data_IF_061389892012
#
_entry.id   IF_061389892012
#
_cell.length_a   1.000
_cell.length_b   1.000
_cell.length_c   1.000
_cell.angle_alpha   90.00
_cell.angle_beta   90.00
_cell.angle_gamma   90.00
#
_symmetry.space_group_name_H-M   'P 1'
#
loop_
_entity.id
_entity.type
_entity.pdbx_description
1 polymer ?
#
# COMPACT_ATOMS: atom_id res chain seq x y z
N UNK A 1 -29.72 -22.87 51.14
CA UNK A 1 -29.53 -21.86 50.49
C UNK A 1 -28.45 -22.13 50.22
N UNK A 2 -27.81 -21.66 48.67
CA UNK A 2 -26.29 -21.78 48.08
C UNK A 2 -26.77 -20.38 47.73
N UNK A 3 -25.62 -19.47 48.62
CA UNK A 3 -25.28 -18.33 48.51
C UNK A 3 -24.93 -18.18 46.72
N UNK A 4 -25.17 -17.46 45.56
CA UNK A 4 -24.94 -17.45 44.49
C UNK A 4 -24.05 -16.15 44.41
N UNK A 5 -22.92 -15.99 44.79
CA UNK A 5 -22.26 -14.81 44.47
C UNK A 5 -22.73 -14.33 42.75
N UNK A 6 -23.03 -12.92 42.62
CA UNK A 6 -23.06 -12.18 41.40
C UNK A 6 -21.59 -12.65 40.86
N UNK A 7 -21.49 -12.91 39.75
CA UNK A 7 -19.98 -12.84 39.23
C UNK A 7 -20.79 -11.26 38.80
N UNK A 8 -19.78 -10.37 39.08
CA UNK A 8 -19.02 -9.12 38.48
C UNK A 8 -18.75 -9.68 36.88
N UNK A 9 -19.47 -8.99 36.45
CA UNK A 9 -19.18 -8.87 34.74
C UNK A 9 -18.31 -7.51 34.55
N UNK A 10 -17.08 -7.69 34.77
CA UNK A 10 -16.61 -6.34 34.32
C UNK A 10 -16.65 -5.81 33.45
N UNK A 11 -16.89 -4.57 33.71
CA UNK A 11 -17.19 -3.78 32.71
C UNK A 11 -16.75 -3.78 31.26
N UNK A 12 -17.54 -4.22 30.13
CA UNK A 12 -16.64 -3.62 28.72
C UNK A 12 -15.77 -2.92 28.53
N UNK A 13 -14.44 -2.80 28.31
CA UNK A 13 -13.60 -1.15 27.97
C UNK A 13 -13.85 -0.83 26.57
N UNK A 14 -14.19 0.34 26.81
CA UNK A 14 -14.61 1.01 25.52
C UNK A 14 -13.47 1.44 24.64
N UNK A 15 -13.66 1.91 23.23
CA UNK A 15 -12.81 2.24 22.51
C UNK A 15 -11.68 3.68 23.15
N UNK A 16 -12.75 4.18 23.74
CA UNK A 16 -12.22 5.71 24.57
C UNK A 16 -11.19 5.45 25.41
N UNK A 17 -11.61 4.14 26.45
CA UNK A 17 -10.66 3.83 27.16
C UNK A 17 -9.30 2.99 27.42
N UNK A 18 -9.64 1.84 25.90
CA UNK A 18 -8.43 1.33 25.04
C UNK A 18 -7.57 2.43 24.92
N UNK A 19 -7.79 3.97 24.23
CA UNK A 19 -6.71 4.66 23.76
C UNK A 19 -6.22 5.97 24.83
N UNK A 20 -7.58 6.52 25.45
CA UNK A 20 -7.13 7.18 26.73
C UNK A 20 -5.98 6.65 27.75
N UNK A 21 -6.36 5.02 28.15
CA UNK A 21 -5.24 4.76 29.24
C UNK A 21 -4.05 3.77 28.51
N UNK A 22 -3.96 3.93 27.36
CA UNK A 22 -2.95 3.48 26.50
C UNK A 22 -2.87 1.66 26.45
N UNK A 23 -3.85 1.24 26.03
CA UNK A 23 -4.29 -0.22 26.49
C UNK A 23 -4.09 -1.28 25.26
N UNK A 24 -3.05 -0.70 24.02
CA UNK A 24 -2.63 -1.63 23.04
C UNK A 24 -1.48 -2.10 23.63
N UNK A 25 -1.64 -3.21 23.52
CA UNK A 25 -0.34 -4.10 23.65
C UNK A 25 -0.60 -4.85 22.34
N UNK A 26 0.77 -5.02 21.39
CA UNK A 26 1.80 -5.69 20.52
C UNK A 26 2.12 -6.46 20.84
N UNK A 27 1.74 -7.44 19.64
CA UNK A 27 2.47 -8.54 19.60
C UNK A 27 3.11 -8.67 18.38
N UNK A 28 4.54 -9.34 18.41
CA UNK A 28 5.32 -9.77 17.64
C UNK A 28 6.15 -11.09 16.75
N UNK A 29 5.51 -11.20 15.67
CA UNK A 29 5.67 -11.78 14.62
C UNK A 29 7.04 -12.23 13.52
N UNK A 30 7.44 -13.23 13.57
CA UNK A 30 8.55 -13.18 13.05
C UNK A 30 8.85 -13.31 11.53
N UNK A 31 9.25 -12.46 10.60
CA UNK A 31 9.56 -12.51 9.50
C UNK A 31 10.61 -13.36 8.99
N UNK A 32 10.80 -15.00 8.47
CA UNK A 32 11.89 -15.42 8.27
C UNK A 32 12.46 -15.46 6.45
N UNK A 33 14.07 -15.26 5.99
CA UNK A 33 14.09 -15.55 5.21
C UNK A 33 13.63 -17.05 4.53
N UNK A 34 13.31 -17.36 3.55
CA UNK A 34 12.89 -18.80 3.11
C UNK A 34 14.48 -19.77 2.69
N UNK A 35 15.63 -18.99 2.71
CA UNK A 35 16.70 -19.71 1.94
C UNK A 35 17.17 -19.98 3.30
N UNK A 36 17.81 -19.12 4.43
CA UNK A 36 18.69 -18.75 5.51
C UNK A 36 17.89 -19.72 6.64
N UNK A 37 16.57 -20.06 6.67
CA UNK A 37 15.72 -19.96 8.27
C UNK A 37 16.25 -18.38 8.72
N UNK A 38 16.77 -17.45 8.55
CA UNK A 38 16.87 -16.73 9.64
C UNK A 38 16.21 -15.62 10.17
N UNK A 39 15.58 -15.27 11.09
CA UNK A 39 14.30 -13.94 11.23
C UNK A 39 15.29 -12.29 10.46
N UNK A 40 14.88 -12.29 9.53
CA UNK A 40 15.00 -10.90 9.05
C UNK A 40 13.87 -9.41 9.74
N UNK A 41 13.09 -10.11 10.49
CA UNK A 41 12.52 -8.89 10.82
C UNK A 41 11.11 -8.96 11.68
N UNK A 42 10.58 -8.83 12.69
CA UNK A 42 9.02 -8.58 13.33
C UNK A 42 8.21 -7.63 12.55
N UNK A 43 6.73 -8.43 12.11
CA UNK A 43 5.87 -7.76 12.65
C UNK A 43 5.04 -7.60 13.69
N UNK A 44 4.47 -6.30 13.64
CA UNK A 44 3.85 -5.77 14.70
C UNK A 44 2.30 -5.79 15.22
N UNK A 45 1.60 -6.80 15.38
CA UNK A 45 0.43 -6.93 15.72
C UNK A 45 -0.38 -6.41 16.83
N UNK A 46 -1.32 -5.66 16.59
CA UNK A 46 -1.99 -5.06 17.95
C UNK A 46 -2.90 -5.86 18.34
N UNK A 47 -2.65 -6.30 20.11
CA UNK A 47 -3.90 -6.58 20.43
C UNK A 47 -4.17 -5.42 21.73
N UNK A 48 -6.12 -5.47 22.09
CA UNK A 48 -6.45 -4.80 22.94
C UNK A 48 -6.22 -5.60 24.30
N UNK A 49 -6.99 -5.11 25.38
CA UNK A 49 -7.27 -5.88 26.75
C UNK A 49 -7.57 -7.36 25.80
N UNK A 50 -7.05 -8.09 27.00
CA UNK A 50 -6.81 -9.76 26.88
C UNK A 50 -8.33 -10.04 27.40
N UNK A 51 -8.97 -10.77 26.73
CA UNK A 51 -10.42 -11.90 27.27
C UNK A 51 -11.32 -10.57 27.00
N UNK A 52 -11.25 -9.42 26.75
CA UNK A 52 -12.28 -8.58 26.44
C UNK A 52 -12.98 -8.37 25.01
N UNK A 53 -13.77 -8.06 24.34
CA UNK A 53 -14.04 -7.66 23.47
C UNK A 53 -13.32 -6.68 22.87
N UNK A 54 -12.52 -6.04 22.73
CA UNK A 54 -11.69 -5.30 21.85
C UNK A 54 -9.90 -5.99 21.96
N UNK A 55 -9.94 -7.08 21.79
CA UNK A 55 -8.64 -8.04 22.32
C UNK A 55 -8.15 -8.03 21.03
N UNK A 56 -9.34 -8.21 19.81
CA UNK A 56 -8.75 -8.54 18.28
C UNK A 56 -8.53 -7.01 17.72
N UNK A 57 -7.84 -6.46 16.86
CA UNK A 57 -7.88 -5.19 15.54
C UNK A 57 -8.93 -5.61 15.21
N UNK A 58 -9.55 -6.32 14.18
CA UNK A 58 -10.91 -6.20 13.91
C UNK A 58 -11.90 -5.47 14.41
N UNK A 59 -11.88 -6.02 15.63
CA UNK A 59 -13.36 -5.36 16.41
C UNK A 59 -12.60 -4.07 16.88
N UNK A 60 -11.42 -3.86 17.81
CA UNK A 60 -10.74 -2.52 17.69
C UNK A 60 -10.71 -1.39 17.00
N UNK A 61 -10.70 -2.20 15.52
CA UNK A 61 -10.65 -1.21 14.75
C UNK A 61 -12.24 -0.34 14.06
N UNK A 62 -13.18 -1.71 14.10
CA UNK A 62 -14.02 -1.30 13.78
C UNK A 62 -14.86 0.02 14.82
N UNK A 63 -14.86 -1.01 16.08
CA UNK A 63 -15.37 0.33 17.50
C UNK A 63 -14.72 1.74 17.46
N UNK A 64 -12.82 1.79 17.12
CA UNK A 64 -12.71 3.04 16.84
C UNK A 64 -13.15 4.13 15.36
N UNK A 65 -13.09 3.60 14.59
CA UNK A 65 -14.38 3.99 13.33
C UNK A 65 -15.64 4.10 13.46
N UNK A 66 -16.28 3.67 14.43
CA UNK A 66 -17.79 3.72 14.72
C UNK A 66 -17.34 5.06 15.59
N UNK A 67 -16.46 5.72 16.48
CA UNK A 67 -16.32 6.03 17.28
C UNK A 67 -15.66 7.70 16.84
N UNK A 68 -15.17 7.69 15.41
CA UNK A 68 -14.39 8.65 14.53
C UNK A 68 -13.14 8.80 15.70
N UNK A 69 -12.88 8.04 15.68
CA UNK A 69 -11.48 7.73 16.69
C UNK A 69 -10.28 7.15 15.60
N UNK A 70 -10.64 6.90 14.65
CA UNK A 70 -9.47 5.66 14.25
C UNK A 70 -7.98 6.11 13.96
N UNK A 71 -7.76 7.19 13.81
CA UNK A 71 -6.41 8.08 14.02
C UNK A 71 -6.05 7.75 15.44
N UNK A 72 -6.31 8.43 15.93
CA UNK A 72 -5.32 8.04 17.84
C UNK A 72 -5.50 6.51 17.84
N UNK A 73 -6.49 5.40 17.44
CA UNK A 73 -5.84 4.21 17.50
C UNK A 73 -4.95 3.93 16.55
N UNK A 74 -4.74 4.13 15.18
CA UNK A 74 -3.81 3.51 14.34
C UNK A 74 -2.41 4.29 14.39
N UNK A 75 -2.22 5.73 15.16
CA UNK A 75 -1.25 6.51 15.87
C UNK A 75 -0.98 5.27 17.12
N UNK A 76 -1.35 4.91 18.41
CA UNK A 76 -1.60 4.49 19.60
C UNK A 76 -0.57 2.91 19.23
N UNK A 77 -1.40 2.26 18.13
CA UNK A 77 -1.17 0.90 17.53
C UNK A 77 0.73 1.31 17.04
N UNK A 78 1.13 2.12 16.36
CA UNK A 78 2.30 2.39 16.09
C UNK A 78 3.57 3.10 16.72
N UNK A 79 2.61 4.29 18.05
CA UNK A 79 3.69 4.32 19.01
C UNK A 79 3.87 2.96 20.27
N UNK A 80 2.82 2.37 20.26
CA UNK A 80 3.14 1.11 21.29
C UNK A 80 4.46 -0.42 20.24
N UNK A 81 4.11 0.12 19.14
CA UNK A 81 5.13 -0.95 18.81
C UNK A 81 6.65 -0.43 18.37
N UNK A 82 6.38 0.88 18.52
CA UNK A 82 7.91 1.28 18.62
C UNK A 82 8.75 1.52 19.62
N UNK A 83 7.91 1.35 20.62
CA UNK A 83 8.46 1.79 22.16
C UNK A 83 8.81 0.74 22.55
N UNK A 84 7.98 -0.28 22.43
CA UNK A 84 8.13 -2.35 22.48
C UNK A 84 9.70 -2.16 21.69
N UNK A 85 9.82 -2.06 20.32
CA UNK A 85 10.63 -2.56 20.13
C UNK A 85 12.05 -1.53 20.09
N UNK A 86 12.17 -0.66 20.73
CA UNK A 86 13.44 0.63 20.88
C UNK A 86 13.68 -0.09 22.25
N UNK A 87 12.59 -0.32 23.39
CA UNK A 87 12.84 -1.20 24.41
C UNK A 87 13.78 -2.20 24.55
N UNK A 88 13.06 -3.35 23.37
CA UNK A 88 14.13 -4.72 23.43
C UNK A 88 15.55 -4.36 23.84
N UNK A 89 15.59 -5.59 24.93
CA UNK A 89 17.18 -6.10 25.25
C UNK A 89 18.08 -6.18 23.30
N UNK A 90 17.49 -6.81 22.49
CA UNK A 90 18.03 -6.66 21.25
C UNK A 90 16.62 -6.30 20.50
N UNK A 91 16.71 -5.56 19.50
CA UNK A 91 15.97 -5.00 18.53
C UNK A 91 16.12 -5.80 17.52
N UNK A 92 14.85 -5.70 16.33
CA UNK A 92 14.84 -6.63 15.21
C UNK A 92 15.67 -5.85 14.37
N UNK A 93 16.14 -6.26 13.19
CA UNK A 93 16.99 -5.22 12.05
C UNK A 93 15.51 -4.66 11.23
N UNK A 94 14.77 -5.54 11.16
CA UNK A 94 13.30 -4.67 10.54
C UNK A 94 12.28 -4.68 11.51
N UNK A 95 11.47 -3.37 11.39
CA UNK A 95 10.09 -3.68 12.23
C UNK A 95 9.18 -3.19 11.11
N UNK A 96 8.07 -4.29 11.08
CA UNK A 96 6.99 -3.96 9.93
C UNK A 96 5.82 -3.53 11.19
N UNK A 97 5.34 -2.23 10.32
CA UNK A 97 3.75 -1.88 11.16
C UNK A 97 3.10 -1.15 10.25
N UNK A 98 2.04 -1.87 10.60
CA UNK A 98 0.55 -1.19 10.01
C UNK A 98 0.23 0.35 10.16
N UNK A 99 -0.49 0.74 9.14
CA UNK A 99 -0.26 2.20 8.90
C UNK A 99 -2.10 2.50 8.36
N UNK A 100 -2.83 2.72 8.85
CA UNK A 100 -4.02 3.42 7.95
C UNK A 100 -3.82 5.12 7.44
N UNK A 101 -4.46 4.80 5.81
CA UNK A 101 -3.68 6.22 5.01
C UNK A 101 -4.84 6.85 5.54
N UNK A 102 -5.99 6.70 5.87
CA UNK A 102 -7.23 7.23 5.89
C UNK A 102 -7.16 8.63 7.06
N UNK A 103 -6.30 8.31 8.16
CA UNK A 103 -5.95 8.85 9.12
C UNK A 103 -4.80 10.07 9.39
N UNK A 104 -4.38 10.36 7.62
CA UNK A 104 -3.22 11.15 7.43
C UNK A 104 -3.37 12.79 7.30
N UNK A 105 -4.54 13.03 7.34
CA UNK A 105 -4.53 14.51 7.80
C UNK A 105 -4.62 14.78 9.10
N UNK A 106 -4.67 13.83 10.24
CA UNK A 106 -4.19 13.99 11.82
C UNK A 106 -2.67 14.00 11.67
N UNK A 107 -2.18 15.35 12.60
CA UNK A 107 -0.56 15.59 12.75
C UNK A 107 -0.28 14.38 13.23
N UNK A 108 1.15 14.26 13.18
CA UNK A 108 2.13 12.92 13.13
C UNK A 108 2.00 12.74 14.90
N UNK A 109 1.80 11.90 15.78
CA UNK A 109 1.90 11.74 17.05
C UNK A 109 3.28 12.05 17.65
N UNK A 110 3.26 13.25 18.45
CA UNK A 110 4.90 14.09 18.88
C UNK A 110 5.36 12.67 19.46
N UNK A 111 5.38 11.26 20.14
CA UNK A 111 5.73 10.42 20.46
C UNK A 111 6.71 9.69 19.63
N UNK A 112 5.95 9.59 18.48
CA UNK A 112 6.40 8.66 17.16
C UNK A 112 7.34 9.71 16.16
N UNK A 113 7.36 10.82 16.46
CA UNK A 113 8.07 11.93 15.58
C UNK A 113 9.58 11.70 16.47
N UNK A 114 9.06 11.99 18.07
CA UNK A 114 10.42 12.04 18.82
C UNK A 114 11.36 10.73 18.64
N UNK A 115 10.80 9.21 18.49
CA UNK A 115 11.40 8.40 18.27
C UNK A 115 11.95 8.22 17.27
N UNK A 116 11.47 8.67 15.84
CA UNK A 116 11.81 8.64 14.60
C UNK A 116 12.89 9.93 14.46
N UNK A 117 13.24 10.92 15.31
CA UNK A 117 14.43 11.52 15.27
C UNK A 117 14.94 11.51 16.17
N UNK A 118 15.37 10.88 16.89
CA UNK A 118 16.25 10.15 18.48
C UNK A 118 16.96 9.23 17.23
N UNK A 119 16.15 8.71 16.44
CA UNK A 119 17.04 7.46 15.70
C UNK A 119 16.58 6.05 15.98
N UNK A 120 15.89 5.34 15.24
CA UNK A 120 15.46 3.81 15.30
C UNK A 120 16.26 3.04 14.97
N UNK A 121 16.47 2.16 16.02
CA UNK A 121 17.94 0.89 16.14
C UNK A 121 17.29 -0.04 15.03
N UNK A 122 16.25 0.01 14.33
CA UNK A 122 16.07 -0.78 13.10
C UNK A 122 15.34 -0.19 12.23
N UNK A 123 14.94 -0.51 10.84
CA UNK A 123 14.56 -0.12 9.65
C UNK A 123 12.64 -0.34 9.55
N UNK A 124 12.09 1.15 9.87
CA UNK A 124 10.84 0.49 9.84
C UNK A 124 10.77 0.09 8.27
N UNK A 125 9.41 -0.36 8.58
CA UNK A 125 8.91 -0.87 7.42
C UNK A 125 7.16 -0.58 7.83
N UNK A 126 6.86 0.29 6.63
CA UNK A 126 5.28 0.84 6.87
C UNK A 126 4.27 -0.01 5.94
N UNK A 127 3.14 -0.70 6.28
CA UNK A 127 2.60 -1.36 5.64
C UNK A 127 1.06 -0.91 5.55
N UNK A 128 0.50 -0.78 4.11
CA UNK A 128 -0.51 -0.31 3.80
C UNK A 128 -1.44 -1.57 3.45
N UNK A 129 -2.86 -1.93 3.85
CA UNK A 129 -3.74 -2.55 3.18
C UNK A 129 -4.08 -2.01 1.66
N UNK A 130 -4.47 -3.17 1.21
CA UNK A 130 -4.95 -2.67 -0.26
C UNK A 130 -6.39 -2.24 -0.58
N UNK A 131 -6.88 -2.66 0.72
CA UNK A 131 -8.54 -1.89 0.58
C UNK A 131 -8.38 -0.47 0.99
N UNK A 132 -6.93 -0.12 1.64
CA UNK A 132 -6.89 1.39 2.05
C UNK A 132 -6.68 2.64 0.33
N UNK A 133 -6.59 1.60 -0.54
CA UNK A 133 -5.71 1.91 -2.23
C UNK A 133 -7.24 2.89 -2.56
N UNK A 134 -8.18 2.25 -3.02
CA UNK A 134 -9.78 2.89 -4.04
C UNK A 134 -9.48 3.95 -2.87
N UNK A 135 -9.67 4.34 -1.84
CA UNK A 135 -10.45 5.30 -1.08
C UNK A 135 -9.66 6.40 -0.84
N UNK A 136 -8.50 6.38 -0.33
CA UNK A 136 -7.25 7.65 -0.49
C UNK A 136 -6.34 7.46 -1.07
N UNK A 137 -6.03 7.37 -2.25
CA UNK A 137 -4.64 7.00 -2.51
C UNK A 137 -3.60 8.45 -2.81
N UNK A 138 -3.95 9.17 -2.74
CA UNK A 138 -3.67 10.98 -2.76
C UNK A 138 -2.96 10.30 -1.36
N UNK A 139 -3.51 10.41 -0.51
CA UNK A 139 -3.00 10.32 0.63
C UNK A 139 -1.98 9.08 0.81
N UNK A 140 -2.34 7.96 0.70
CA UNK A 140 -1.37 7.40 1.01
C UNK A 140 0.06 7.44 0.00
N UNK A 141 0.17 7.89 -1.17
CA UNK A 141 1.17 8.56 -1.86
C UNK A 141 2.21 9.38 -0.86
N UNK A 142 1.53 10.05 -0.17
CA UNK A 142 2.08 11.47 0.40
C UNK A 142 2.85 10.53 1.60
N UNK A 143 2.16 9.33 2.36
CA UNK A 143 2.53 9.38 3.52
C UNK A 143 4.05 8.45 3.36
N UNK A 144 3.48 7.57 2.26
CA UNK A 144 4.60 6.41 1.58
C UNK A 144 6.30 7.15 1.20
N UNK A 145 5.63 8.55 0.74
CA UNK A 145 6.45 9.60 0.48
C UNK A 145 7.38 9.79 1.41
N UNK A 146 6.81 10.31 2.68
CA UNK A 146 7.25 10.85 4.03
C UNK A 146 8.83 9.99 4.75
N UNK A 147 7.85 8.81 4.83
CA UNK A 147 8.13 7.21 5.65
C UNK A 147 9.63 7.05 4.64
N UNK A 148 9.98 7.15 3.33
CA UNK A 148 11.09 7.35 2.51
C UNK A 148 11.99 8.28 2.65
N UNK A 149 11.69 9.73 3.23
CA UNK A 149 12.94 10.64 3.46
C UNK A 149 13.05 10.65 4.64
N UNK A 150 12.59 9.83 5.16
CA UNK A 150 13.03 9.35 6.78
C UNK A 150 14.54 7.99 6.78
N UNK A 151 13.93 7.63 5.74
CA UNK A 151 14.89 6.41 5.04
C UNK A 151 14.29 5.26 5.11
N UNK A 152 12.91 5.43 5.81
CA UNK A 152 12.10 3.55 6.15
C UNK A 152 11.39 3.54 4.79
N UNK A 153 11.13 2.43 4.70
CA UNK A 153 10.43 1.45 3.37
C UNK A 153 9.03 1.53 3.58
N UNK A 154 8.43 1.27 2.38
CA UNK A 154 6.74 0.93 2.31
C UNK A 154 6.77 -0.93 1.67
N UNK A 155 5.62 -1.05 2.73
CA UNK A 155 5.29 -2.18 2.25
C UNK A 155 3.85 -2.47 1.49
N UNK A 156 3.12 -2.90 0.36
CA UNK A 156 1.92 -3.30 0.25
C UNK A 156 1.33 -4.80 0.39
N UNK A 157 0.52 -4.94 2.15
CA UNK A 157 0.17 -5.75 2.55
C UNK A 157 -1.28 -6.55 1.97
N UNK A 158 -1.87 -7.95 2.49
CA UNK A 158 -3.04 -8.31 1.79
C UNK A 158 -2.90 -8.34 -0.07
N UNK A 159 -1.47 -9.00 -0.60
CA UNK A 159 -2.09 -8.48 -2.58
C UNK A 159 -2.13 -10.13 -2.74
N UNK A 160 -3.34 -10.03 -3.76
CA UNK A 160 -3.75 -10.80 -4.29
C UNK A 160 -5.67 -11.33 -3.54
N UNK A 161 -6.28 -10.34 -2.64
CA UNK A 161 -7.14 -10.68 -2.21
C UNK A 161 -7.89 -10.17 -3.09
N UNK A 162 -7.77 -8.87 -3.45
CA UNK A 162 -8.60 -8.04 -4.67
C UNK A 162 -7.46 -7.81 -5.95
N UNK A 163 -8.15 -8.45 -7.00
CA UNK A 163 -7.07 -8.21 -8.74
C UNK A 163 -7.19 -6.98 -8.90
N UNK A 164 -7.25 -5.88 -7.95
CA UNK A 164 -7.13 -4.47 -7.79
C UNK A 164 -6.16 -3.72 -7.13
N UNK A 165 -5.17 -4.35 -5.80
CA UNK A 165 -3.88 -4.23 -5.79
C UNK A 165 -2.78 -4.35 -6.73
N UNK A 166 -3.16 -5.33 -7.89
CA UNK A 166 -2.38 -5.10 -8.66
C UNK A 166 -2.06 -4.14 -9.46
N UNK A 167 -2.92 -3.18 -9.80
CA UNK A 167 -2.93 -1.89 -10.21
C UNK A 167 -2.28 -1.05 -9.62
N UNK A 168 -2.23 -1.24 -8.11
CA UNK A 168 -1.16 -0.32 -7.26
C UNK A 168 0.18 -0.30 -7.56
N UNK A 169 0.70 -1.63 -7.39
CA UNK A 169 1.98 -1.99 -7.35
C UNK A 169 2.89 -0.62 -7.84
N UNK A 170 2.39 -0.54 -9.66
CA UNK A 170 3.12 0.27 -10.46
C UNK A 170 3.08 2.20 -9.84
N UNK A 171 2.15 2.06 -9.31
CA UNK A 171 2.36 3.38 -8.69
C UNK A 171 2.73 3.71 -7.15
N UNK A 172 2.71 2.73 -6.11
CA UNK A 172 3.47 2.59 -5.15
C UNK A 172 4.82 2.32 -4.84
N UNK A 173 5.30 1.91 -5.81
CA UNK A 173 6.46 1.08 -6.06
C UNK A 173 6.95 0.70 -4.41
N UNK A 174 6.47 -0.12 -4.00
CA UNK A 174 6.96 -0.41 -3.02
C UNK A 174 8.16 -1.48 -2.54
N UNK A 175 8.91 -1.12 -1.83
CA UNK A 175 10.29 -2.01 -1.10
C UNK A 175 9.63 -3.61 -1.10
N UNK A 176 8.88 -3.95 -0.34
CA UNK A 176 7.66 -5.03 0.03
C UNK A 176 6.59 -5.18 -0.73
N UNK A 177 6.70 -6.36 -0.91
CA UNK A 177 5.00 -7.00 -1.48
C UNK A 177 5.05 -8.29 -0.72
N UNK A 178 3.65 -8.08 -0.07
CA UNK A 178 3.27 -9.29 1.08
C UNK A 178 2.18 -9.93 0.09
N UNK A 179 2.04 -10.90 -0.28
CA UNK A 179 1.27 -11.75 -0.35
C UNK A 179 0.52 -12.86 0.03
N UNK A 180 -1.07 -12.59 0.35
CA UNK A 180 -1.86 -12.89 1.37
C UNK A 180 -1.70 -14.62 1.29
N UNK A 181 -2.69 -15.10 2.33
CA UNK A 181 -2.10 -16.22 2.24
C UNK A 181 -3.27 -17.17 1.98
N UNK A 182 -4.67 -16.73 1.27
CA UNK A 182 -5.25 -17.60 0.21
C UNK A 182 -4.42 -17.78 -0.89
N UNK A 183 -3.54 -16.52 -1.79
CA UNK A 183 -2.71 -17.43 -2.94
C UNK A 183 -2.03 -18.60 -2.34
N UNK A 184 -1.07 -18.68 -0.96
CA UNK A 184 -0.80 -20.16 -0.81
C UNK A 184 -1.71 -21.18 -0.58
N UNK A 185 -3.13 -20.94 -0.21
CA UNK A 185 -4.13 -22.17 0.17
C UNK A 185 -4.90 -22.82 -1.36
N UNK A 186 -4.55 -21.85 -2.02
CA UNK A 186 -5.24 -22.53 -3.90
C UNK A 186 -4.23 -21.35 -4.89
N UNK A 187 -2.50 -22.37 -5.14
CA UNK A 187 -1.67 -21.86 -6.12
C UNK A 187 -2.06 -22.56 -7.41
N UNK A 188 -3.16 -22.89 -7.46
CA UNK A 188 -4.10 -23.47 -9.13
C UNK A 188 -4.93 -22.51 -9.18
N UNK A 189 -5.48 -21.70 -8.61
CA UNK A 189 -6.63 -20.78 -9.13
C UNK A 189 -6.03 -19.73 -10.26
N UNK A 190 -6.69 -19.08 -10.98
CA UNK A 190 -6.37 -18.33 -12.26
C UNK A 190 -5.98 -17.03 -11.67
N UNK A 191 -6.33 -16.43 -10.67
CA UNK A 191 -5.54 -15.41 -9.72
C UNK A 191 -4.71 -15.34 -9.01
N UNK A 192 -4.21 -16.26 -8.94
CA UNK A 192 -2.94 -16.73 -7.93
C UNK A 192 -1.78 -16.77 -9.06
N UNK A 193 -2.14 -17.43 -10.32
CA UNK A 193 -0.88 -17.21 -11.55
C UNK A 193 -0.99 -15.98 -11.53
N UNK A 194 -2.14 -15.08 -11.83
CA UNK A 194 -1.82 -13.64 -12.72
C UNK A 194 -1.14 -12.48 -11.40
N UNK A 195 -1.83 -12.47 -10.41
CA UNK A 195 -0.73 -12.60 -8.96
C UNK A 195 0.66 -12.53 -8.72
N UNK A 196 1.11 -13.89 -9.15
CA UNK A 196 2.57 -14.37 -9.31
C UNK A 196 3.50 -13.58 -10.13
N UNK A 197 2.66 -13.52 -11.47
CA UNK A 197 2.94 -13.55 -12.81
C UNK A 197 3.43 -11.85 -12.69
N UNK A 198 2.23 -11.00 -12.26
CA UNK A 198 2.64 -9.44 -12.15
C UNK A 198 3.47 -9.28 -11.45
N UNK A 199 3.38 -9.84 -9.89
CA UNK A 199 4.38 -9.37 -8.49
C UNK A 199 5.95 -9.71 -9.13
N UNK A 200 6.33 -11.12 -9.89
CA UNK A 200 7.19 -11.39 -10.22
C UNK A 200 8.21 -9.97 -11.17
N UNK A 201 7.01 -9.69 -12.52
CA UNK A 201 7.24 -9.08 -13.26
C UNK A 201 8.14 -7.29 -12.25
N UNK A 202 6.74 -6.98 -11.30
CA UNK A 202 7.23 -6.00 -10.40
C UNK A 202 8.69 -5.81 -9.95
N UNK A 203 9.12 -7.13 -9.24
CA UNK A 203 10.24 -7.64 -8.45
C UNK A 203 11.38 -7.24 -8.98
N UNK A 204 11.23 -7.69 -10.29
CA UNK A 204 12.54 -7.75 -10.94
C UNK A 204 12.41 -6.49 -11.70
N UNK A 205 11.55 -5.69 -11.77
CA UNK A 205 11.86 -4.13 -12.57
C UNK A 205 12.27 -3.55 -11.49
N UNK A 206 11.96 -3.84 -9.91
CA UNK A 206 12.21 -2.55 -9.07
C UNK A 206 13.17 -2.93 -7.79
N UNK A 207 13.47 -3.77 -7.78
CA UNK A 207 14.40 -4.98 -6.72
C UNK A 207 12.95 -5.14 -5.40
N UNK A 208 11.61 -5.00 -5.53
CA UNK A 208 11.11 -5.06 -4.55
C UNK A 208 11.15 -6.92 -4.07
N UNK A 209 11.16 -6.55 -2.53
CA UNK A 209 11.00 -8.19 -1.88
C UNK A 209 9.66 -8.67 -1.54
N UNK A 210 9.65 -9.79 -2.18
CA UNK A 210 8.07 -10.48 -1.93
C UNK A 210 8.21 -11.64 -0.82
N UNK A 211 7.43 -10.61 0.05
CA UNK A 211 6.80 -11.73 1.95
C UNK A 211 5.89 -12.75 1.01
N UNK A 212 5.91 -13.97 1.50
CA UNK A 212 3.87 -15.03 1.51
C UNK A 212 3.53 -14.92 3.03
N UNK A 213 2.31 -14.69 3.10
CA UNK A 213 1.78 -15.05 4.60
C UNK A 213 1.11 -15.96 4.86
N UNK A 214 0.83 -16.54 6.17
CA UNK A 214 0.02 -17.65 6.86
C UNK A 214 0.70 -18.95 6.42
N UNK A 215 2.23 -19.12 6.26
CA UNK A 215 3.04 -20.39 5.79
C UNK A 215 2.96 -21.25 7.85
N UNK A 216 1.75 -22.31 7.45
CA UNK A 216 1.66 -23.20 8.36
C UNK A 216 2.19 -24.41 8.76
N UNK A 217 2.34 -25.03 7.38
CA UNK A 217 3.11 -26.34 6.80
C UNK A 217 4.35 -26.49 5.79
N UNK A 218 5.22 -27.11 5.51
CA UNK A 218 6.00 -27.57 5.22
C UNK A 218 6.03 -27.31 3.55
N UNK A 219 4.25 -27.80 3.31
CA UNK A 219 3.47 -27.21 1.96
C UNK A 219 3.75 -26.06 1.40
N UNK A 220 2.57 -25.34 2.61
CA UNK A 220 2.59 -24.10 2.21
C UNK A 220 4.15 -23.14 1.99
N UNK A 221 5.14 -23.51 2.65
CA UNK A 221 6.66 -23.60 2.40
C UNK A 221 6.95 -23.19 1.06
N UNK A 222 7.00 -24.71 0.15
CA UNK A 222 6.94 -24.79 -0.55
C UNK A 222 6.25 -23.96 -1.92
N UNK A 223 4.77 -24.35 -1.32
CA UNK A 223 4.09 -23.18 -2.54
C UNK A 223 4.66 -21.64 -2.32
N UNK A 224 4.69 -20.99 -1.23
CA UNK A 224 5.17 -20.00 -1.05
C UNK A 224 6.67 -19.38 -1.96
N UNK A 225 7.59 -19.97 -2.03
CA UNK A 225 8.97 -20.32 -3.08
C UNK A 225 8.84 -20.40 -4.64
N UNK A 226 7.37 -21.17 -4.43
CA UNK A 226 6.76 -21.40 -6.23
C UNK A 226 6.45 -20.06 -6.44
N UNK A 227 5.66 -19.37 -5.70
CA UNK A 227 5.17 -18.51 -6.13
C UNK A 227 6.17 -16.53 -6.15
N UNK A 228 7.59 -17.26 -5.32
CA UNK A 228 8.55 -16.16 -5.73
C UNK A 228 8.68 -15.66 -4.32
N UNK A 229 8.38 -16.17 -3.49
CA UNK A 229 8.70 -15.49 -2.35
C UNK A 229 10.11 -15.77 -1.77
N UNK A 230 10.72 -14.53 -1.31
CA UNK A 230 11.95 -14.60 -0.66
C UNK A 230 11.75 -15.16 0.67
N UNK A 231 10.98 -13.77 1.64
CA UNK A 231 10.70 -13.83 2.92
C UNK A 231 9.58 -14.78 3.38
N UNK A 232 8.97 -15.06 4.22
CA UNK A 232 7.64 -15.61 4.68
C UNK A 232 7.52 -15.43 6.24
N UNK A 233 6.04 -15.44 6.05
CA UNK A 233 5.33 -15.06 7.77
C UNK A 233 4.13 -16.20 8.20
N UNK A 234 4.07 -16.59 9.35
CA UNK A 234 3.41 -17.75 9.64
C UNK A 234 3.96 -19.00 10.79
N UNK A 235 2.57 -19.87 11.04
CA UNK A 235 2.92 -20.14 12.33
C UNK A 235 4.06 -21.09 12.51
N UNK A 236 4.40 -21.80 11.41
CA UNK A 236 5.20 -22.72 10.74
C UNK A 236 6.87 -22.31 11.41
N UNK A 237 6.73 -20.44 11.41
CA UNK A 237 8.29 -20.05 12.09
C UNK A 237 8.02 -19.40 13.28
N UNK A 238 6.47 -18.71 13.87
CA UNK A 238 6.45 -18.81 14.81
C UNK A 238 5.28 -17.97 15.14
N UNK A 239 4.61 -17.98 16.47
CA UNK A 239 3.21 -17.70 16.64
C UNK A 239 3.39 -15.66 17.15
N UNK A 240 2.71 -15.01 16.49
CA UNK A 240 2.95 -13.99 17.40
C UNK A 240 3.14 -13.73 19.26
N UNK A 241 4.05 -12.95 19.43
CA UNK A 241 4.52 -13.19 20.81
C UNK A 241 5.30 -12.22 21.60
N UNK A 242 5.62 -11.63 22.55
CA UNK A 242 6.73 -10.41 23.03
C UNK A 242 7.83 -10.64 22.33
N UNK A 243 8.73 -9.61 22.00
CA UNK A 243 10.32 -9.75 21.01
C UNK A 243 11.06 -10.59 21.99
N UNK A 244 11.04 -10.23 23.78
CA UNK A 244 12.10 -11.16 24.34
C UNK A 244 12.12 -12.73 24.23
N UNK A 245 11.03 -13.12 24.19
CA UNK A 245 10.52 -14.39 24.47
C UNK A 245 10.87 -16.08 23.70
N UNK A 246 10.80 -14.78 22.82
CA UNK A 246 11.35 -16.36 21.12
C UNK A 246 12.49 -16.77 20.83
N UNK A 247 13.43 -15.97 21.48
CA UNK A 247 14.91 -16.65 21.25
C UNK A 247 15.34 -16.66 19.87
N UNK A 248 14.76 -15.34 19.18
CA UNK A 248 15.24 -15.25 17.64
C UNK A 248 16.67 -15.54 17.22
N UNK A 249 17.03 -15.75 16.07
CA UNK A 249 18.31 -15.54 15.74
C UNK A 249 18.14 -14.65 14.36
N UNK A 250 18.09 -13.41 14.81
CA UNK A 250 18.09 -12.63 13.72
C UNK A 250 19.49 -12.61 12.63
N UNK A 251 18.91 -12.45 11.40
CA UNK A 251 19.84 -12.36 10.34
C UNK A 251 19.90 -11.39 9.61
N UNK A 252 21.07 -10.00 10.29
CA UNK A 252 20.64 -8.74 9.63
C UNK A 252 21.34 -8.82 8.39
N UNK A 253 22.36 -9.45 7.47
CA UNK A 253 22.99 -9.69 6.07
C UNK A 253 21.41 -9.62 5.28
N UNK A 254 20.64 -10.92 5.52
CA UNK A 254 19.06 -10.98 4.59
C UNK A 254 18.28 -10.03 5.12
N UNK A 255 18.63 -9.38 6.29
CA UNK A 255 17.82 -8.04 6.64
C UNK A 255 18.16 -6.83 5.50
N UNK A 256 19.41 -6.41 5.45
CA UNK A 256 20.18 -5.54 4.36
C UNK A 256 19.65 -5.83 2.72
N UNK A 257 19.26 -6.93 2.65
CA UNK A 257 18.86 -7.16 0.97
C UNK A 257 17.57 -6.85 0.94
N UNK A 258 16.89 -5.64 1.90
CA UNK A 258 15.72 -5.00 1.73
C UNK A 258 16.37 -3.95 0.74
N UNK A 259 15.92 -3.03 -0.24
CA UNK A 259 16.35 -2.01 -1.08
C UNK A 259 16.54 -0.83 0.02
N UNK A 260 17.06 0.29 -0.82
CA UNK A 260 17.21 1.60 0.16
C UNK A 260 15.63 2.19 -0.33
N UNK A 261 15.04 2.87 0.06
CA UNK A 261 13.86 4.18 0.22
C UNK A 261 13.98 4.38 -1.56
N UNK A 262 13.34 4.21 -2.43
CA UNK A 262 13.10 4.92 -3.67
C UNK A 262 13.22 6.36 -3.50
N UNK A 263 14.65 7.21 -3.80
CA UNK A 263 15.13 8.24 -4.28
C UNK A 263 14.30 9.16 -4.66
N UNK A 264 13.63 8.44 -5.70
CA UNK A 264 13.27 9.68 -7.15
C UNK A 264 11.49 8.95 -7.15
N UNK A 265 10.88 8.84 -6.17
CA UNK A 265 9.46 8.81 -5.80
C UNK A 265 8.77 10.37 -5.66
N UNK A 266 9.92 11.04 -5.12
CA UNK A 266 9.52 12.59 -5.08
C UNK A 266 10.50 13.38 -6.49
N UNK A 267 10.98 13.21 -6.70
CA UNK A 267 11.38 14.25 -7.80
C UNK A 267 10.40 14.80 -8.18
N UNK A 268 11.11 16.30 -8.28
CA UNK A 268 9.52 17.22 -8.30
C UNK A 268 9.09 16.94 -9.99
N UNK A 269 7.72 16.55 -9.39
CA UNK A 269 6.89 16.00 -10.60
C UNK A 269 7.00 16.80 -11.68
N UNK A 270 7.22 16.56 -12.77
CA UNK A 270 6.75 17.35 -13.83
C UNK A 270 5.17 17.71 -14.32
N UNK A 271 4.85 18.03 -15.12
CA UNK A 271 3.55 18.11 -15.90
C UNK A 271 2.94 16.57 -16.22
N UNK A 272 1.95 16.17 -16.33
CA UNK A 272 1.71 14.65 -16.77
C UNK A 272 2.37 14.34 -18.05
N UNK A 273 2.07 15.74 -19.10
CA UNK A 273 3.00 15.92 -20.15
C UNK A 273 4.46 15.24 -20.30
N UNK A 274 5.17 16.42 -19.54
CA UNK A 274 6.77 16.33 -19.52
C UNK A 274 7.12 15.12 -18.87
N UNK A 275 6.21 14.09 -17.79
CA UNK A 275 6.80 12.93 -17.23
C UNK A 275 6.98 11.94 -18.82
N UNK A 276 6.17 12.13 -19.48
CA UNK A 276 6.15 10.97 -20.20
C UNK A 276 7.36 11.22 -21.74
N UNK A 277 7.94 12.32 -21.66
CA UNK A 277 9.01 12.64 -22.29
C UNK A 277 9.95 11.78 -23.07
N UNK A 278 10.39 10.55 -21.77
CA UNK A 278 11.52 9.50 -21.97
C UNK A 278 10.79 8.18 -22.60
N UNK A 279 9.54 8.03 -22.55
CA UNK A 279 8.44 7.12 -22.64
C UNK A 279 7.95 6.96 -24.24
N UNK A 280 7.49 8.37 -24.55
CA UNK A 280 6.73 8.29 -25.96
C UNK A 280 7.11 9.58 -26.54
N UNK A 281 6.93 9.52 -28.22
CA UNK A 281 7.40 10.81 -28.48
C UNK A 281 6.13 11.44 -28.70
N UNK A 282 6.22 13.19 -28.59
CA UNK A 282 4.87 13.82 -29.25
C UNK A 282 4.68 13.71 -30.51
N UNK A 283 3.31 14.02 -30.56
CA UNK A 283 2.62 13.57 -31.89
C UNK A 283 1.64 14.91 -32.18
N UNK A 284 1.45 15.70 -33.66
CA UNK A 284 0.85 16.94 -33.45
C UNK A 284 -0.66 16.54 -33.09
N UNK A 285 -1.64 17.21 -32.50
CA UNK A 285 -2.92 16.93 -31.62
C UNK A 285 -4.06 17.41 -32.32
N UNK A 286 -4.90 17.02 -33.42
CA UNK A 286 -6.06 17.23 -33.80
C UNK A 286 -7.41 16.73 -32.80
N UNK A 287 -8.26 17.18 -32.98
CA UNK A 287 -9.68 16.84 -32.30
C UNK A 287 -9.85 15.80 -32.78
N UNK A 288 -9.81 15.30 -33.89
CA UNK A 288 -10.49 14.03 -34.46
C UNK A 288 -8.98 13.30 -33.89
N UNK A 289 -7.86 13.59 -33.73
CA UNK A 289 -6.99 12.33 -33.56
C UNK A 289 -6.70 12.20 -31.96
N UNK A 290 -7.22 13.08 -31.17
CA UNK A 290 -7.55 13.07 -29.59
C UNK A 290 -8.53 12.14 -29.69
N UNK A 291 -10.11 12.44 -30.39
CA UNK A 291 -11.49 11.64 -30.32
C UNK A 291 -10.95 9.87 -30.41
N UNK A 292 -10.45 10.00 -31.31
CA UNK A 292 -9.59 8.87 -31.80
C UNK A 292 -9.39 7.89 -30.92
N UNK A 293 -8.18 9.07 -29.89
CA UNK A 293 -7.20 8.12 -28.68
C UNK A 293 -8.22 7.60 -28.02
N UNK A 294 -9.13 8.60 -26.77
CA UNK A 294 -10.10 8.38 -26.25
C UNK A 294 -11.05 7.13 -26.77
N UNK A 295 -11.59 7.16 -27.79
CA UNK A 295 -12.29 5.72 -27.97
C UNK A 295 -11.82 4.45 -27.92
N UNK A 296 -10.00 4.88 -28.46
CA UNK A 296 -9.43 3.29 -27.78
C UNK A 296 -9.30 3.05 -26.41
N UNK A 297 -8.98 3.85 -25.67
CA UNK A 297 -9.28 4.02 -24.08
C UNK A 297 -10.59 3.28 -23.66
N UNK A 298 -11.71 3.76 -24.00
CA UNK A 298 -12.98 3.45 -24.13
C UNK A 298 -13.47 1.39 -24.06
N UNK A 299 -12.40 1.30 -25.59
CA UNK A 299 -12.37 0.07 -25.79
C UNK A 299 -12.00 -0.47 -24.80
N UNK A 300 -10.59 -0.20 -24.04
CA UNK A 300 -9.85 -0.81 -23.00
C UNK A 300 -10.95 -0.99 -21.47
N UNK A 301 -11.93 -0.22 -21.10
CA UNK A 301 -12.59 -0.24 -20.21
C UNK A 301 -13.86 -1.22 -20.51
N UNK A 302 -14.19 -1.04 -21.93
CA UNK A 302 -14.94 -2.19 -22.11
C UNK A 302 -15.07 -3.58 -22.06
N UNK A 303 -13.65 -3.75 -22.06
CA UNK A 303 -12.84 -5.51 -22.06
C UNK A 303 -12.56 -5.78 -21.12
N UNK A 304 -12.28 -4.44 -19.80
CA UNK A 304 -11.84 -4.98 -18.29
C UNK A 304 -12.59 -4.09 -17.57
N UNK A 305 -13.54 -3.76 -16.92
CA UNK A 305 -13.88 -3.25 -16.30
C UNK A 305 -13.17 -3.41 -14.98
N UNK A 306 -12.54 -4.30 -14.46
CA UNK A 306 -11.17 -4.11 -12.99
C UNK A 306 -10.37 -3.67 -13.32
N UNK A 307 -10.29 -1.71 -13.48
CA UNK A 307 -9.24 -0.89 -13.85
C UNK A 307 -9.84 0.08 -12.85
N UNK A 308 -8.50 1.34 -13.23
CA UNK A 308 -8.63 2.00 -12.14
C UNK A 308 -8.38 3.01 -12.87
N UNK A 309 -9.08 4.49 -13.61
CA UNK A 309 -9.21 5.30 -14.31
C UNK A 309 -8.67 6.70 -13.20
N UNK A 310 -7.52 7.47 -13.92
CA UNK A 310 -7.03 8.39 -13.29
C UNK A 310 -7.28 9.55 -14.80
N UNK A 311 -7.78 10.49 -14.14
CA UNK A 311 -7.80 11.77 -14.86
C UNK A 311 -8.25 13.15 -14.62
N UNK A 312 -7.47 14.30 -15.33
CA UNK A 312 -7.68 15.49 -14.80
C UNK A 312 -8.85 16.17 -15.61
N UNK A 313 -9.42 17.12 -14.81
CA UNK A 313 -10.32 18.07 -15.74
C UNK A 313 -9.78 18.95 -16.80
N UNK A 314 -10.20 18.70 -18.37
CA UNK A 314 -9.68 19.48 -19.46
C UNK A 314 -10.11 20.80 -19.33
N UNK A 315 -8.72 21.89 -18.78
CA UNK A 315 -9.06 23.58 -19.28
C UNK A 315 -10.16 23.91 -20.33
N UNK A 316 -10.03 25.13 -20.13
CA UNK A 316 -11.18 25.79 -21.11
C UNK A 316 -10.34 25.97 -22.82
N UNK A 317 -8.53 25.99 -22.32
CA UNK A 317 -7.64 26.02 -23.97
C UNK A 317 -7.19 24.57 -24.12
N UNK A 318 -8.15 23.50 -23.46
CA UNK A 318 -7.83 22.25 -24.37
C UNK A 318 -8.86 21.87 -25.51
N UNK A 319 -8.77 21.73 -26.70
CA UNK A 319 -9.22 20.87 -27.91
C UNK A 319 -10.28 20.23 -27.26
N UNK A 320 -11.91 20.58 -27.95
CA UNK A 320 -13.13 19.83 -27.52
C UNK A 320 -12.73 18.23 -27.00
N UNK A 321 -12.17 17.81 -25.46
CA UNK A 321 -12.19 16.85 -24.96
C UNK A 321 -13.67 16.30 -25.01
N UNK A 322 -14.03 15.35 -25.87
CA UNK A 322 -15.62 14.99 -26.12
C UNK A 322 -16.32 15.20 -24.68
N UNK A 323 -17.55 15.20 -24.82
CA UNK A 323 -18.49 14.75 -23.45
C UNK A 323 -18.39 12.98 -22.86
N UNK A 324 -18.00 12.22 -23.99
CA UNK A 324 -17.38 10.85 -23.86
C UNK A 324 -16.77 10.49 -22.50
N UNK A 325 -16.09 11.46 -21.92
CA UNK A 325 -15.14 11.21 -20.72
C UNK A 325 -16.07 11.09 -19.97
N UNK A 326 -17.09 11.29 -19.50
CA UNK A 326 -17.98 11.40 -18.54
C UNK A 326 -18.74 10.13 -18.98
N UNK A 327 -19.23 9.16 -19.89
CA UNK A 327 -19.54 7.87 -20.29
C UNK A 327 -18.94 6.89 -20.03
N UNK A 328 -16.93 7.24 -20.57
CA UNK A 328 -15.85 6.17 -19.86
C UNK A 328 -16.11 6.13 -18.42
N UNK A 329 -16.20 6.95 -17.22
CA UNK A 329 -15.64 7.04 -16.09
C UNK A 329 -17.13 6.14 -15.30
N UNK A 330 -18.21 6.19 -16.30
CA UNK A 330 -19.15 5.46 -15.40
C UNK A 330 -18.96 3.74 -15.70
N UNK A 331 -17.96 3.06 -16.30
CA UNK A 331 -17.44 1.85 -16.78
C UNK A 331 -16.62 1.06 -15.68
N UNK A 332 -15.82 1.76 -14.87
CA UNK A 332 -14.61 1.39 -14.59
C UNK A 332 -15.01 1.02 -13.04
N UNK A 333 -14.50 0.14 -12.64
CA UNK A 333 -14.97 -0.35 -11.18
C UNK A 333 -14.05 1.21 -10.11
N UNK A 334 -13.31 1.99 -10.54
CA UNK A 334 -12.94 3.36 -9.57
C UNK A 334 -12.38 4.52 -10.60
N UNK A 335 -12.66 5.57 -9.96
CA UNK A 335 -12.47 6.62 -11.21
C UNK A 335 -12.00 7.72 -9.89
N UNK A 336 -10.62 7.93 -10.45
CA UNK A 336 -9.86 8.98 -9.61
C UNK A 336 -9.70 10.51 -10.34
N UNK A 337 -10.68 11.85 -10.42
CA UNK A 337 -10.73 12.30 -11.09
C UNK A 337 -9.83 13.79 -10.33
N UNK A 338 -8.65 14.30 -10.77
CA UNK A 338 -8.60 15.60 -10.08
C UNK A 338 -9.24 16.53 -10.31
N UNK A 339 -9.44 17.67 -9.26
CA UNK A 339 -10.59 18.41 -9.18
C UNK A 339 -9.77 19.53 -9.72
N UNK A 340 -8.67 19.92 -9.83
CA UNK A 340 -8.24 20.98 -10.44
C UNK A 340 -7.35 20.62 -12.27
N UNK A 341 -7.92 21.46 -12.76
CA UNK A 341 -7.20 21.27 -14.13
C UNK A 341 -5.56 21.62 -13.94
N UNK A 342 -5.29 20.77 -14.59
CA UNK A 342 -3.72 20.86 -15.06
C UNK A 342 -3.70 21.61 -16.23
N UNK A 343 -2.89 23.03 -16.04
CA UNK A 343 -2.92 24.07 -16.62
C UNK A 343 -1.96 23.69 -18.04
N UNK A 344 -3.17 24.09 -18.89
CA UNK A 344 -2.55 24.02 -20.64
C UNK A 344 -2.39 22.14 -20.60
N UNK A 345 -3.09 21.19 -19.59
CA UNK A 345 -2.69 19.72 -20.16
C UNK A 345 -3.93 18.74 -19.69
N UNK A 346 -4.22 17.90 -20.42
CA UNK A 346 -5.06 17.10 -19.94
C UNK A 346 -4.74 15.69 -19.89
N UNK A 347 -4.71 14.67 -18.92
CA UNK A 347 -4.22 13.40 -19.05
C UNK A 347 -5.16 12.61 -18.64
N UNK A 348 -5.37 11.43 -19.26
CA UNK A 348 -6.23 9.85 -18.47
C UNK A 348 -5.22 9.09 -18.62
N UNK A 349 -4.62 8.43 -17.34
CA UNK A 349 -4.13 6.92 -17.01
C UNK A 349 -5.26 5.99 -16.49
N UNK A 350 -5.26 4.73 -17.43
CA UNK A 350 -5.51 3.51 -16.74
C UNK A 350 -5.28 2.22 -16.55
N UNK A 351 -4.97 2.12 -15.34
CA UNK A 351 -4.71 0.87 -14.45
C UNK A 351 -5.19 -0.19 -14.85
N UNK A 352 -4.97 -1.40 -14.83
CA UNK A 352 -5.13 -2.53 -14.50
C UNK A 352 -4.09 -3.62 -14.02
N UNK A 353 -4.64 -4.70 -14.15
CA UNK A 353 -3.48 -6.03 -12.83
C UNK A 353 -2.35 -6.33 -14.23
N UNK A 354 -1.59 -5.63 -14.38
CA UNK A 354 -0.34 -5.70 -14.66
C UNK A 354 0.06 -5.19 -15.98
N UNK A 355 -1.29 -4.26 -16.77
CA UNK A 355 -1.40 -3.19 -17.77
C UNK A 355 -1.37 -1.95 -17.16
N UNK A 356 -1.62 -1.19 -18.20
CA UNK A 356 -1.62 0.29 -18.50
C UNK A 356 -1.97 0.88 -19.90
N UNK A 357 -2.86 1.85 -20.06
CA UNK A 357 -3.10 2.71 -21.01
C UNK A 357 -3.42 4.11 -20.62
N UNK A 358 -2.88 5.11 -21.81
CA UNK A 358 -2.86 6.39 -20.68
C UNK A 358 -3.00 7.45 -22.26
N UNK A 359 -3.33 8.44 -22.24
CA UNK A 359 -3.29 9.91 -23.29
C UNK A 359 -3.29 11.28 -22.05
N UNK A 360 -2.02 11.71 -22.83
CA UNK A 360 -1.62 13.36 -22.42
C UNK A 360 -1.37 14.18 -23.50
N UNK A 361 -2.19 15.37 -23.02
CA UNK A 361 -3.31 16.26 -24.46
C UNK A 361 -2.33 17.69 -23.91
N UNK A 362 -1.38 18.83 -24.33
CA UNK A 362 -1.12 19.73 -23.90
C UNK A 362 -1.45 20.63 -25.17
N UNK A 363 -1.99 21.75 -24.69
CA UNK A 363 -2.56 22.91 -25.21
C UNK A 363 -1.81 24.02 -25.43
N UNK A 364 -0.79 23.95 -26.65
CA UNK A 364 0.04 25.19 -27.30
C UNK A 364 -0.16 25.50 -28.02
N UNK A 365 0.20 26.39 -29.36
CA UNK A 365 0.06 27.11 -30.22
C UNK A 365 -0.44 25.99 -31.53
N UNK A 366 0.88 24.80 -31.46
CA UNK A 366 0.44 23.56 -31.75
C UNK A 366 0.11 22.60 -30.79
N UNK A 367 -1.41 22.06 -30.80
CA UNK A 367 -1.85 21.15 -29.85
C UNK A 367 -0.73 19.95 -30.37
N UNK A 368 -0.42 19.13 -28.89
CA UNK A 368 0.41 17.71 -29.03
C UNK A 368 -0.27 16.80 -28.06
N UNK A 369 -0.02 15.38 -28.75
CA UNK A 369 -0.48 14.35 -27.63
C UNK A 369 0.50 13.19 -27.33
N UNK A 370 0.75 12.59 -26.35
CA UNK A 370 1.18 11.07 -26.03
C UNK A 370 0.29 10.38 -26.08
N UNK A 371 0.39 8.91 -26.56
CA UNK A 371 -0.37 7.80 -26.13
C UNK A 371 0.62 6.98 -25.20
N UNK A 372 -0.05 6.18 -24.09
CA UNK A 372 0.31 5.87 -23.55
C UNK A 372 0.11 3.98 -23.40
N UNK A 373 1.39 3.33 -23.43
CA UNK A 373 1.05 1.99 -23.69
C UNK A 373 1.52 1.08 -22.59
N UNK A 374 2.68 1.83 -22.30
CA UNK A 374 3.88 1.12 -21.23
C UNK A 374 3.40 1.47 -19.67
N UNK A 375 3.18 0.45 -18.91
CA UNK A 375 2.89 0.42 -17.40
C UNK A 375 3.41 1.49 -16.67
N UNK A 376 4.99 1.74 -16.57
CA UNK A 376 6.04 2.33 -15.60
C UNK A 376 5.03 3.90 -16.37
N UNK A 377 5.16 4.06 -17.34
CA UNK A 377 4.55 6.16 -18.11
C UNK A 377 3.20 5.97 -17.36
N UNK A 378 2.30 4.93 -17.51
CA UNK A 378 0.99 5.25 -17.31
C UNK A 378 0.82 5.48 -15.64
N UNK A 379 1.73 4.47 -14.87
CA UNK A 379 1.92 4.95 -13.38
C UNK A 379 2.92 6.20 -12.79
N UNK A 380 3.01 6.71 -14.30
CA UNK A 380 3.40 8.13 -13.62
C UNK A 380 2.83 8.99 -13.99
N UNK A 381 2.28 9.31 -14.54
CA UNK A 381 0.61 9.98 -15.23
C UNK A 381 -0.10 9.98 -13.99
N UNK A 382 -0.42 8.52 -13.23
CA UNK A 382 -1.13 8.66 -12.17
C UNK A 382 -0.83 9.23 -10.99
N UNK A 383 0.70 8.59 -10.89
CA UNK A 383 1.05 9.46 -9.68
C UNK A 383 1.04 10.91 -9.27
N UNK A 384 1.34 11.61 -10.76
CA UNK A 384 0.95 13.50 -10.48
C UNK A 384 -0.43 13.64 -10.83
N UNK A 385 -1.25 12.77 -11.03
CA UNK A 385 -2.77 13.21 -11.05
C UNK A 385 -2.92 13.25 -9.64
N UNK A 386 -2.29 12.26 -8.85
CA UNK A 386 -2.58 11.55 -7.32
C UNK A 386 -1.92 12.67 -6.34
N UNK A 387 -0.75 13.16 -6.40
CA UNK A 387 0.27 13.90 -6.36
C UNK A 387 -0.76 15.25 -5.94
N UNK A 388 -1.34 15.55 -5.24
CA UNK A 388 -1.78 16.96 -4.38
C UNK A 388 -1.14 18.31 -4.48
N UNK A 389 -1.23 19.06 -5.08
CA UNK A 389 0.09 19.96 -5.28
C UNK A 389 -1.30 21.48 -4.82
N UNK A 390 -1.55 21.03 -3.17
CA UNK A 390 -1.92 22.32 -2.34
C UNK A 390 -3.06 23.07 -2.91
#
# INVERSE_FOLDING_TARGET
MPVTHPAQQAAETTIGEVIARRLVQPLFQPIVDLTTGGVVGLEALARGPAGQSLEFPDRMFDAARAAGRLGDLDQLCAERALECAVAAERPPPLLFVNAEPAVLDQPLSARIAELVIAGLPFREVLEFTERALPTVPGSMLRLAGLTRAFGHVVALDDVGVDPMSLAFLPILEPEVIKLDMSLIRDPKAALTRQVSAVVRAQAARTGALVIAEGIETAQDLAVARDLGAHWGQGWHFGRPGPIDTAGHRYDPEAADALPLPYTTFHERLRSPFEATDRHAPAVPATADSVATAIERLHDVLARDPDVIVFASEPDSTCPDVPVSLHTLLGRARSVIIKDRPVPDEFAVAILGAGYGAGLCVRSRPDHEARHLDQLPAVAEVARILLADRG
#
